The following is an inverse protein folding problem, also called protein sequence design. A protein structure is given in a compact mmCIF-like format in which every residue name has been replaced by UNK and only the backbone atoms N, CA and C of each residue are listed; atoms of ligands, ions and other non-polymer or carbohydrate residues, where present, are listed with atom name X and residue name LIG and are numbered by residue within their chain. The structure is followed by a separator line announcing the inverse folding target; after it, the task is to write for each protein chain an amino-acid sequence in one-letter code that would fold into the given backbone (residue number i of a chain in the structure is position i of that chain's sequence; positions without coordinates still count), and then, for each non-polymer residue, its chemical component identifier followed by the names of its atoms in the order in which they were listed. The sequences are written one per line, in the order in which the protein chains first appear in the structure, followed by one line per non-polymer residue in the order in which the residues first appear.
data_IF_169817834299
#
_entry.id   IF_169817834299
#
_cell.length_a   1.000
_cell.length_b   1.000
_cell.length_c   1.000
_cell.angle_alpha   90.00
_cell.angle_beta   90.00
_cell.angle_gamma   90.00
#
_symmetry.space_group_name_H-M   'P 1'
#
loop_
_entity.id
_entity.type
_entity.pdbx_description
1 polymer ?
#
# COMPACT_ATOMS: atom_id res chain seq x y z
N UNK A 1 4.61 27.81 19.28
CA UNK A 1 4.25 26.64 20.00
C UNK A 1 4.11 25.50 19.13
N UNK A 2 5.34 24.78 19.16
CA UNK A 2 5.28 23.42 18.30
C UNK A 2 4.63 22.17 19.37
N UNK A 3 3.59 21.51 18.89
CA UNK A 3 2.54 20.72 18.81
C UNK A 3 2.87 19.36 18.36
N UNK A 4 3.26 18.31 18.10
CA UNK A 4 3.07 17.06 17.67
C UNK A 4 4.64 16.27 18.57
N UNK A 5 4.50 15.63 19.37
CA UNK A 5 5.81 14.74 19.59
C UNK A 5 4.36 13.50 19.54
N UNK A 6 4.40 12.73 18.48
CA UNK A 6 4.12 11.33 18.59
C UNK A 6 5.29 10.59 18.17
N UNK A 7 6.24 10.69 19.23
CA UNK A 7 7.46 9.40 19.14
C UNK A 7 7.21 8.33 18.74
N UNK A 8 6.44 8.01 17.87
CA UNK A 8 6.21 6.12 17.67
C UNK A 8 7.49 6.10 16.45
N UNK A 9 7.83 4.88 16.99
CA UNK A 9 9.25 4.72 15.95
C UNK A 9 8.97 4.32 14.77
N UNK A 10 7.70 3.58 14.94
CA UNK A 10 6.94 3.32 13.52
C UNK A 10 6.45 4.15 12.78
N UNK A 11 6.45 4.99 12.84
CA UNK A 11 5.72 6.04 11.94
C UNK A 11 7.00 6.94 11.53
N UNK A 12 7.96 7.32 12.51
CA UNK A 12 9.39 8.02 12.36
C UNK A 12 10.29 7.42 12.19
N UNK A 13 10.71 5.75 12.16
CA UNK A 13 11.90 5.08 11.49
C UNK A 13 11.67 5.20 9.94
N UNK A 14 12.22 6.35 8.99
CA UNK A 14 13.66 5.79 8.54
C UNK A 14 12.92 5.45 6.67
N UNK A 15 12.31 6.45 6.35
CA UNK A 15 12.54 6.32 4.75
C UNK A 15 11.82 7.70 4.22
N UNK A 16 12.70 8.82 3.87
CA UNK A 16 12.10 9.93 3.37
C UNK A 16 11.11 10.79 3.15
N UNK A 17 10.21 10.59 3.94
CA UNK A 17 8.93 10.74 3.90
C UNK A 17 7.99 10.42 2.59
N UNK A 18 8.82 9.36 2.27
CA UNK A 18 7.77 8.91 0.78
C UNK A 18 7.73 7.71 0.63
N UNK A 19 6.40 7.64 0.38
CA UNK A 19 5.76 5.89 1.03
C UNK A 19 5.84 5.38 -0.68
N UNK A 20 6.85 4.35 -0.73
CA UNK A 20 7.28 3.58 -1.94
C UNK A 20 6.67 2.44 -2.00
N UNK A 21 5.84 1.38 -0.85
CA UNK A 21 5.46 0.56 -1.00
C UNK A 21 4.03 0.62 -0.81
N UNK A 22 2.82 0.32 -1.59
CA UNK A 22 1.31 0.76 -0.91
C UNK A 22 0.73 -1.27 -0.75
N UNK A 23 0.21 -1.35 0.35
CA UNK A 23 -0.62 -2.26 0.84
C UNK A 23 -2.32 -2.48 -0.10
N UNK A 24 -2.24 -3.35 -0.81
CA UNK A 24 -3.90 -3.23 -1.41
C UNK A 24 -4.72 -4.47 -1.52
N UNK A 25 -5.94 -4.29 -0.19
CA UNK A 25 -6.33 -5.74 0.28
C UNK A 25 -7.72 -5.88 -0.21
N UNK A 26 -7.99 -7.14 -1.03
CA UNK A 26 -9.17 -6.80 -2.05
C UNK A 26 -8.54 -6.85 -3.70
N UNK A 27 -9.06 -7.49 -3.95
CA UNK A 27 -8.47 -7.73 -5.69
C UNK A 27 -9.31 -7.64 -6.86
N UNK A 28 -10.89 -6.82 -6.20
CA UNK A 28 -12.14 -7.01 -6.66
C UNK A 28 -11.65 -5.33 -7.75
N UNK A 29 -12.76 -4.96 -8.24
CA UNK A 29 -12.76 -3.85 -9.35
C UNK A 29 -11.99 -2.84 -9.36
N UNK A 30 -12.19 -2.25 -7.79
CA UNK A 30 -11.73 -1.23 -7.02
C UNK A 30 -10.51 -1.40 -6.31
N UNK A 31 -10.20 -2.68 -5.76
CA UNK A 31 -8.78 -2.59 -5.33
C UNK A 31 -7.82 -2.62 -6.48
N UNK A 32 -8.33 -3.91 -7.78
CA UNK A 32 -7.57 -3.47 -8.26
C UNK A 32 -7.56 -2.28 -9.38
N UNK A 33 -8.29 -1.39 -9.59
CA UNK A 33 -7.77 0.16 -9.66
C UNK A 33 -7.07 1.02 -8.88
N UNK A 34 -7.27 0.37 -7.50
CA UNK A 34 -5.79 1.46 -6.82
C UNK A 34 -4.74 1.27 -6.99
N UNK A 35 -4.58 -0.32 -7.10
CA UNK A 35 -2.98 -1.35 -7.54
C UNK A 35 -2.54 -0.79 -8.57
N UNK A 36 -3.48 -0.27 -9.66
CA UNK A 36 -2.87 -0.32 -11.53
C UNK A 36 -1.99 1.20 -10.86
N UNK A 37 -3.22 2.26 -10.26
CA UNK A 37 -2.81 3.67 -10.24
C UNK A 37 -2.09 3.54 -9.16
N UNK A 38 -1.18 3.02 -8.64
CA UNK A 38 -0.09 3.07 -7.58
C UNK A 38 1.05 2.69 -8.36
N UNK A 39 1.17 1.64 -8.80
CA UNK A 39 2.21 1.53 -9.89
C UNK A 39 2.33 2.37 -10.87
N UNK A 40 0.99 3.02 -11.81
CA UNK A 40 1.15 4.29 -12.51
C UNK A 40 2.13 5.04 -12.02
N UNK A 41 2.15 5.25 -10.99
CA UNK A 41 2.72 6.44 -10.11
C UNK A 41 4.04 6.27 -9.68
N UNK A 42 4.51 4.77 -9.87
CA UNK A 42 5.98 4.58 -9.42
C UNK A 42 6.11 3.74 -8.21
N UNK A 43 5.06 3.44 -7.43
CA UNK A 43 5.05 2.73 -5.88
C UNK A 43 5.02 1.43 -6.67
N UNK A 44 5.46 0.50 -5.59
CA UNK A 44 5.49 -0.99 -5.36
C UNK A 44 4.27 -1.16 -4.45
N UNK A 45 3.52 -2.45 -5.14
CA UNK A 45 2.35 -2.85 -4.63
C UNK A 45 2.10 -4.27 -4.10
N UNK A 46 2.03 -4.29 -2.97
CA UNK A 46 1.67 -5.48 -2.34
C UNK A 46 0.26 -6.17 -2.49
N UNK A 47 -0.36 -6.93 -3.06
CA UNK A 47 -1.97 -7.36 -3.38
C UNK A 47 -2.11 -8.29 -2.39
N UNK A 48 -2.87 -8.57 -1.75
CA UNK A 48 -3.85 -10.04 -1.30
C UNK A 48 -5.05 -9.40 -0.91
N UNK A 49 -5.97 -10.75 -1.43
CA UNK A 49 -7.05 -11.05 -1.03
C UNK A 49 -7.79 -12.14 -0.56
N UNK A 50 -8.94 -12.13 0.43
CA UNK A 50 -8.68 -13.27 1.07
C UNK A 50 -9.78 -14.44 0.19
N UNK A 51 -10.63 -13.52 -1.34
CA UNK A 51 -11.98 -14.55 -1.40
C UNK A 51 -10.85 -15.76 -1.71
N UNK A 52 -11.79 -16.80 -1.74
CA UNK A 52 -11.36 -18.23 -2.90
C UNK A 52 -11.60 -18.20 -4.02
N UNK A 53 -9.97 -18.22 -4.44
CA UNK A 53 -9.87 -18.60 -6.05
C UNK A 53 -8.84 -17.00 -6.35
N UNK A 54 -8.55 -16.30 -5.30
CA UNK A 54 -7.27 -14.98 -5.60
C UNK A 54 -6.16 -15.18 -6.40
N UNK A 55 -6.11 -16.24 -5.42
CA UNK A 55 -4.27 -16.80 -6.13
C UNK A 55 -4.65 -17.08 -7.63
N UNK A 56 -5.58 -17.48 -8.52
CA UNK A 56 -5.40 -17.97 -10.09
C UNK A 56 -5.56 -16.50 -11.00
N UNK A 57 -5.24 -15.49 -10.40
CA UNK A 57 -5.62 -14.21 -11.69
C UNK A 57 -3.94 -13.34 -11.62
N UNK A 58 -2.71 -13.95 -11.24
CA UNK A 58 -1.72 -13.26 -11.43
C UNK A 58 -1.40 -13.29 -12.75
N UNK A 59 -2.14 -12.83 -13.66
CA UNK A 59 -1.58 -12.61 -15.21
C UNK A 59 -0.99 -11.36 -15.93
#
# INVERSE_FOLDING_TARGET
MSTTCSADPNVDAGGDGHVRTIGVVGTGVIGAGWAVRALARGHDVVAWDPAPGAAGRSG
#
